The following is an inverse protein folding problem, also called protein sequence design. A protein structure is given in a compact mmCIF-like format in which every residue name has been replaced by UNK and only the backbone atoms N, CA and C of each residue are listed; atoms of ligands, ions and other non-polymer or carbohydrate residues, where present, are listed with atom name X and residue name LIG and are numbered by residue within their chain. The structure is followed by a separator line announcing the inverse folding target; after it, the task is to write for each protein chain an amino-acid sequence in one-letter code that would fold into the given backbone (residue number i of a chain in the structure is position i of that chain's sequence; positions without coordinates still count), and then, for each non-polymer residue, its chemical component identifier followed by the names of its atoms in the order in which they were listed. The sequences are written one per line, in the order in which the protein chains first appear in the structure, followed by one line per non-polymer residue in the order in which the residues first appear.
data_IF_521220416996
#
_entry.id   IF_521220416996
#
_cell.length_a   1.000
_cell.length_b   1.000
_cell.length_c   1.000
_cell.angle_alpha   90.00
_cell.angle_beta   90.00
_cell.angle_gamma   90.00
#
_symmetry.space_group_name_H-M   'P 1'
#
loop_
_entity.id
_entity.type
_entity.pdbx_description
1 polymer ?
#
# COMPACT_ATOMS: atom_id res chain seq x y z
N UNK A 1 16.38 12.65 -28.08
CA UNK A 1 16.10 12.20 -27.64
C UNK A 1 15.67 11.54 -26.79
N UNK A 2 15.01 11.34 -26.78
CA UNK A 2 15.00 10.65 -25.58
C UNK A 2 13.61 10.16 -25.85
N UNK A 3 13.09 9.37 -25.91
CA UNK A 3 11.58 9.01 -26.37
C UNK A 3 11.29 8.49 -25.23
N UNK A 4 9.80 9.20 -25.23
CA UNK A 4 8.76 8.68 -24.57
C UNK A 4 8.57 7.72 -24.46
N UNK A 5 8.07 6.48 -23.84
CA UNK A 5 7.93 5.12 -24.13
C UNK A 5 6.27 5.72 -24.76
N UNK A 6 5.42 4.81 -25.34
CA UNK A 6 4.06 4.68 -25.13
C UNK A 6 3.41 4.41 -23.90
N UNK A 7 2.30 5.14 -23.60
CA UNK A 7 1.36 4.82 -22.77
C UNK A 7 0.90 3.83 -22.49
N UNK A 8 0.47 2.92 -24.12
CA UNK A 8 -0.36 1.51 -23.45
C UNK A 8 0.87 0.85 -23.08
N UNK A 9 1.78 0.82 -23.77
CA UNK A 9 2.74 -0.24 -23.39
C UNK A 9 2.81 -0.07 -21.74
N UNK A 10 3.24 1.20 -21.32
CA UNK A 10 3.42 1.76 -20.17
C UNK A 10 2.63 0.80 -19.39
N UNK A 11 1.07 1.04 -19.16
CA UNK A 11 0.59 0.29 -18.49
C UNK A 11 0.21 -0.99 -18.06
N UNK A 12 1.06 -2.03 -19.54
CA UNK A 12 0.63 -3.16 -19.55
C UNK A 12 1.89 -3.21 -18.73
N UNK A 13 3.21 -3.02 -19.33
CA UNK A 13 4.19 -3.14 -18.35
C UNK A 13 4.37 -2.79 -16.76
N UNK A 14 3.81 -2.24 -16.49
CA UNK A 14 3.21 -1.74 -14.91
C UNK A 14 2.67 -2.97 -14.46
N UNK A 15 1.65 -3.70 -14.78
CA UNK A 15 1.07 -4.54 -14.29
C UNK A 15 1.87 -5.44 -14.50
N UNK A 16 3.08 -5.86 -15.02
CA UNK A 16 3.97 -7.16 -14.48
C UNK A 16 5.09 -6.96 -13.75
N UNK A 17 5.38 -5.79 -14.09
CA UNK A 17 6.34 -5.31 -12.96
C UNK A 17 6.22 -5.40 -11.58
N UNK A 18 4.99 -5.16 -11.31
CA UNK A 18 3.90 -4.99 -9.73
C UNK A 18 4.20 -6.50 -9.45
N UNK A 19 3.36 -7.75 -10.31
CA UNK A 19 3.21 -8.73 -9.81
C UNK A 19 5.00 -9.29 -9.36
N UNK A 20 5.65 -8.93 -10.37
CA UNK A 20 7.26 -9.42 -10.24
C UNK A 20 7.88 -8.69 -9.22
N UNK A 21 7.79 -7.50 -8.96
CA UNK A 21 8.09 -6.81 -7.42
C UNK A 21 7.24 -7.73 -5.94
N UNK A 22 6.18 -7.96 -6.30
CA UNK A 22 5.56 -9.07 -5.32
C UNK A 22 6.21 -9.93 -4.82
N UNK A 23 5.66 -10.75 -5.67
CA UNK A 23 6.62 -11.93 -5.95
C UNK A 23 8.29 -12.03 -5.68
N UNK A 24 9.04 -11.19 -5.29
CA UNK A 24 10.01 -11.01 -5.21
C UNK A 24 10.09 -10.96 -3.87
N UNK A 25 9.58 -9.40 -3.41
CA UNK A 25 9.30 -9.48 -2.10
C UNK A 25 8.52 -10.81 -1.49
N UNK A 26 7.80 -11.61 -1.59
CA UNK A 26 7.53 -12.36 -0.66
C UNK A 26 8.86 -13.48 -0.66
N UNK A 27 9.44 -13.68 -1.59
CA UNK A 27 10.67 -14.47 -1.49
C UNK A 27 11.62 -14.02 -0.38
N UNK A 28 11.63 -12.66 -0.46
CA UNK A 28 13.02 -11.82 0.31
C UNK A 28 12.55 -10.45 0.57
N UNK A 29 12.10 -10.31 1.78
CA UNK A 29 11.64 -9.27 2.50
C UNK A 29 12.38 -7.88 2.45
N UNK A 30 13.35 -7.72 2.29
CA UNK A 30 14.17 -6.83 1.82
C UNK A 30 13.93 -6.03 0.66
N UNK A 31 13.25 -6.58 -0.50
CA UNK A 31 12.29 -6.26 -1.47
C UNK A 31 11.64 -5.18 -1.30
N UNK A 32 10.89 -5.32 -0.08
CA UNK A 32 9.48 -4.71 -0.20
C UNK A 32 9.71 -3.25 -0.21
N UNK A 33 11.25 -2.73 0.31
CA UNK A 33 11.04 -1.24 -0.38
C UNK A 33 10.68 -0.61 -1.69
N UNK A 34 10.99 -1.55 -2.92
CA UNK A 34 10.33 -0.97 -3.53
C UNK A 34 8.68 -1.03 -3.68
N UNK A 35 7.98 -1.70 -3.02
CA UNK A 35 6.73 -1.73 -3.37
C UNK A 35 6.09 -0.38 -2.03
N UNK A 36 6.61 -0.59 -1.28
CA UNK A 36 6.11 0.69 -0.26
C UNK A 36 6.83 1.93 -0.87
N UNK A 37 7.74 2.11 -1.91
CA UNK A 37 7.74 3.70 -2.32
C UNK A 37 6.99 3.60 -4.01
N UNK A 38 6.88 2.61 -4.54
CA UNK A 38 5.72 2.80 -5.77
C UNK A 38 4.37 2.74 -5.01
N UNK A 39 3.82 2.69 -3.83
CA UNK A 39 2.62 2.95 -3.39
C UNK A 39 2.35 3.71 -2.43
N UNK A 40 3.83 4.59 -1.89
CA UNK A 40 3.71 5.27 -0.71
C UNK A 40 2.49 6.75 -0.51
N UNK A 41 3.08 7.33 -1.70
CA UNK A 41 1.63 8.06 -2.19
C UNK A 41 -0.09 7.88 -2.20
N UNK A 42 0.08 6.99 -2.62
CA UNK A 42 -1.33 6.42 -3.55
C UNK A 42 -2.25 6.30 -1.65
N UNK A 43 -1.09 5.23 -0.80
CA UNK A 43 -2.01 5.28 0.52
C UNK A 43 -1.94 6.39 1.15
N UNK A 44 -1.07 7.02 1.45
CA UNK A 44 -1.00 8.46 1.75
C UNK A 44 -1.78 9.68 2.27
N UNK A 45 -2.30 9.60 0.49
CA UNK A 45 -3.08 10.50 0.00
C UNK A 45 -4.96 9.91 0.41
N UNK A 46 -5.04 8.58 0.14
CA UNK A 46 -6.22 7.79 1.15
C UNK A 46 -6.64 8.20 2.61
N UNK A 47 -5.56 8.27 3.10
CA UNK A 47 -5.37 8.07 4.23
C UNK A 47 -5.36 9.49 4.91
N UNK A 48 -5.05 10.74 4.30
CA UNK A 48 -5.16 12.18 4.76
C UNK A 48 -6.13 12.98 4.51
N UNK A 49 -7.39 11.67 3.75
CA UNK A 49 -8.16 12.55 3.76
C UNK A 49 -9.37 12.03 4.38
N UNK A 50 -9.12 10.92 5.28
CA UNK A 50 -9.74 10.58 6.44
C UNK A 50 -9.51 10.63 8.22
N UNK A 51 -8.38 10.68 8.38
CA UNK A 51 -7.97 11.45 9.90
C UNK A 51 -8.28 12.83 9.52
N UNK A 52 -7.60 13.49 10.99
CA UNK A 52 -7.73 14.51 11.53
C UNK A 52 -6.75 15.32 10.72
N UNK A 53 -5.58 14.58 11.18
CA UNK A 53 -4.15 15.77 10.62
C UNK A 53 -3.43 14.75 10.02
N UNK A 54 -1.69 15.66 9.93
CA UNK A 54 -0.77 15.24 9.37
C UNK A 54 -0.31 14.26 10.11
N UNK A 55 0.57 13.92 11.28
CA UNK A 55 1.20 13.17 12.00
C UNK A 55 -0.23 11.98 12.31
N UNK A 56 -1.23 11.94 12.54
CA UNK A 56 -2.00 10.84 12.43
C UNK A 56 -1.99 10.02 10.70
N UNK A 57 -2.30 11.02 9.72
CA UNK A 57 -1.91 10.17 8.47
C UNK A 57 -0.79 9.41 8.35
N UNK A 58 0.54 10.30 8.85
CA UNK A 58 1.58 9.28 8.91
C UNK A 58 1.60 8.56 9.46
N UNK A 59 1.07 8.13 10.78
CA UNK A 59 1.06 6.90 12.04
C UNK A 59 0.35 5.54 10.88
N UNK A 60 -0.93 5.78 10.39
CA UNK A 60 -1.50 5.14 10.04
C UNK A 60 -0.85 4.79 8.55
N UNK A 61 -0.25 6.11 7.71
CA UNK A 61 0.30 5.01 6.47
C UNK A 61 1.50 4.06 6.89
N UNK A 62 2.14 4.26 8.42
CA UNK A 62 3.41 3.52 8.39
C UNK A 62 2.71 2.17 8.95
N UNK A 63 1.61 2.38 9.32
CA UNK A 63 1.14 1.20 10.12
C UNK A 63 0.40 0.32 9.08
N UNK A 64 -0.27 0.95 8.38
CA UNK A 64 -0.20 0.44 6.80
C UNK A 64 0.79 -0.76 6.02
N UNK A 65 1.91 0.01 5.88
CA UNK A 65 3.05 -0.58 5.41
C UNK A 65 3.39 -1.43 6.16
N UNK A 66 3.43 -1.59 7.88
CA UNK A 66 3.58 -2.46 8.63
C UNK A 66 2.65 -4.17 8.10
N UNK A 67 1.70 -3.28 8.39
CA UNK A 67 0.59 -4.52 8.31
C UNK A 67 0.78 -5.79 6.96
N UNK A 68 1.13 -4.65 5.76
CA UNK A 68 1.06 -5.34 4.75
C UNK A 68 2.60 -6.49 4.28
N UNK A 69 3.76 -6.05 4.75
CA UNK A 69 4.73 -6.56 5.06
C UNK A 69 4.85 -7.41 5.63
N UNK A 70 3.74 -7.39 7.01
CA UNK A 70 3.73 -8.25 7.99
C UNK A 70 2.49 -10.06 7.19
N UNK A 71 1.77 -9.61 6.14
CA UNK A 71 1.13 -10.42 5.66
C UNK A 71 1.36 -10.76 4.16
N UNK A 72 2.68 -9.99 3.62
CA UNK A 72 2.60 -10.24 2.58
C UNK A 72 2.68 -11.77 1.45
N UNK A 73 3.06 -12.64 2.36
CA UNK A 73 3.45 -13.97 2.76
C UNK A 73 1.71 -14.33 1.66
N UNK A 74 0.66 -14.30 2.39
CA UNK A 74 -0.69 -14.55 2.17
C UNK A 74 -1.23 -13.83 1.23
N UNK A 75 -0.48 -12.98 0.58
CA UNK A 75 -1.12 -11.86 -1.09
C UNK A 75 -0.88 -13.06 -1.85
N UNK A 76 -1.95 -12.83 -2.73
CA UNK A 76 -2.53 -13.90 -3.63
C UNK A 76 -2.28 -12.95 -5.15
N UNK A 77 -1.82 -12.99 -5.80
CA UNK A 77 -1.79 -11.93 -7.36
C UNK A 77 -3.42 -12.72 -8.18
N UNK A 78 -4.28 -11.63 -8.32
CA UNK A 78 -5.19 -11.91 -9.15
C UNK A 78 -5.56 -10.89 -10.09
N UNK A 79 -4.89 -10.44 -10.45
CA UNK A 79 -5.01 -9.48 -11.12
C UNK A 79 -5.46 -7.37 -10.82
N UNK A 80 -5.73 -8.00 -9.53
CA UNK A 80 -5.93 -6.63 -8.98
C UNK A 80 -4.82 -6.01 -8.06
N UNK A 81 -4.55 -4.58 -8.81
CA UNK A 81 -3.73 -3.58 -7.94
C UNK A 81 -3.42 -3.95 -6.72
N UNK A 82 -2.15 -4.31 -6.92
CA UNK A 82 -1.67 -4.24 -4.97
C UNK A 82 -2.05 -2.84 -3.96
N UNK A 83 -2.17 -1.80 -5.27
CA UNK A 83 -2.80 -0.67 -3.84
C UNK A 83 -4.20 -0.78 -3.57
N UNK A 84 -4.70 -1.93 -4.37
CA UNK A 84 -6.68 -2.53 -4.01
C UNK A 84 -6.11 -2.87 -2.20
N UNK A 85 -5.25 -3.63 -2.43
CA UNK A 85 -4.97 -4.62 -1.22
C UNK A 85 -4.39 -3.30 -0.01
N UNK A 86 -3.61 -2.70 -0.25
CA UNK A 86 -3.09 -1.53 0.62
C UNK A 86 -3.91 -1.06 1.29
N UNK A 87 -5.22 -0.51 0.60
CA UNK A 87 -6.25 0.59 0.43
C UNK A 87 -7.41 -0.45 1.74
N UNK A 88 -7.55 -1.43 1.19
CA UNK A 88 -8.49 -2.22 2.45
C UNK A 88 -7.39 -2.52 3.61
N UNK A 89 -6.25 -2.47 3.70
CA UNK A 89 -5.51 -2.93 4.97
C UNK A 89 -5.35 -1.27 5.76
N UNK A 90 -5.54 -0.23 4.44
CA UNK A 90 -5.48 1.13 5.52
C UNK A 90 -7.31 1.29 6.28
N UNK A 91 -7.89 1.33 5.30
CA UNK A 91 -9.05 1.38 5.72
C UNK A 91 -9.26 0.29 7.12
N UNK A 92 -9.14 -0.78 7.25
CA UNK A 92 -8.66 -1.78 8.47
C UNK A 92 -8.53 -1.02 9.59
N UNK A 93 -6.94 -0.49 9.16
CA UNK A 93 -6.31 -0.35 10.51
C UNK A 93 -7.15 1.41 11.25
N UNK A 94 -8.03 2.24 9.89
CA UNK A 94 -8.25 3.14 10.77
C UNK A 94 -9.63 3.02 11.41
N UNK A 95 -10.30 1.70 11.07
CA UNK A 95 -11.37 1.49 11.63
C UNK A 95 -10.79 1.19 12.98
N UNK A 96 -9.81 0.01 13.27
CA UNK A 96 -9.40 -0.51 14.07
C UNK A 96 -8.88 0.62 15.51
N UNK A 97 -8.08 2.19 14.65
CA UNK A 97 -8.05 2.51 15.54
C UNK A 97 -9.23 3.61 16.31
N UNK A 98 -10.35 3.64 15.43
CA UNK A 98 -11.13 4.45 15.73
C UNK A 98 -12.38 3.96 16.84
N UNK A 99 -11.95 2.38 16.90
CA UNK A 99 -12.81 1.21 17.42
C UNK A 99 -11.60 2.02 18.78
N UNK A 100 -10.68 1.60 18.79
CA UNK A 100 -9.69 1.61 20.43
C UNK A 100 -10.12 3.10 21.16
N UNK A 101 -10.11 4.37 20.36
CA UNK A 101 -10.51 5.71 20.50
C UNK A 101 -11.89 5.88 21.52
N UNK A 102 -12.83 5.16 20.83
CA UNK A 102 -14.05 5.01 21.37
C UNK A 102 -13.86 4.48 22.45
N UNK A 103 -13.11 2.91 22.68
CA UNK A 103 -13.50 2.27 24.05
C UNK A 103 -12.48 3.33 25.43
N UNK A 104 -11.35 3.97 24.70
CA UNK A 104 -11.07 4.79 25.74
C UNK A 104 -11.60 5.73 26.01
N UNK A 105 -12.41 6.52 25.54
CA UNK A 105 -13.38 7.63 25.73
C UNK A 105 -14.23 6.93 27.08
N UNK A 106 -15.09 5.86 26.50
CA UNK A 106 -16.24 4.86 27.35
C UNK A 106 -15.59 4.07 28.50
#
# INVERSE_FOLDING_TARGET
MMARRAPASSALRKDVDERTLIEAAQRDPGRFAELYESNFDRVYAFVVRRVRDREEAEDVTSEVFHRALANLGQFEWRGVPFAAWLLRIAANAMADRALRAARERG
#
